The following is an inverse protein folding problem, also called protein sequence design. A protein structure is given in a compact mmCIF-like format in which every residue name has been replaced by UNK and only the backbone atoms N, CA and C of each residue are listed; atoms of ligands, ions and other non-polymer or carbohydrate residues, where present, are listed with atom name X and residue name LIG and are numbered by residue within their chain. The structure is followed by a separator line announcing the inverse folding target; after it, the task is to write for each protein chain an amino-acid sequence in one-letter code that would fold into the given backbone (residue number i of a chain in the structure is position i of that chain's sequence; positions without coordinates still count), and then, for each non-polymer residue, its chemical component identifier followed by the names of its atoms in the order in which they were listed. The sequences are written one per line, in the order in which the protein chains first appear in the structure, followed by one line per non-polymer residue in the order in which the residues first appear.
data_IF_277362526785
#
_entry.id   IF_277362526785
#
_cell.length_a   1.000
_cell.length_b   1.000
_cell.length_c   1.000
_cell.angle_alpha   90.00
_cell.angle_beta   90.00
_cell.angle_gamma   90.00
#
_symmetry.space_group_name_H-M   'P 1'
#
loop_
_entity.id
_entity.type
_entity.pdbx_description
1 polymer ?
#
# COMPACT_ATOMS: atom_id res chain seq x y z
N UNK A 1 -1.29 -17.15 -3.44
CA UNK A 1 -1.34 -16.20 -4.75
C UNK A 1 -2.53 -15.71 -4.40
N UNK A 2 -2.80 -14.33 -4.83
CA UNK A 2 -3.51 -13.13 -5.29
C UNK A 2 -3.73 -13.35 -7.00
N UNK A 3 -5.22 -13.83 -7.00
CA UNK A 3 -5.82 -13.89 -8.16
C UNK A 3 -5.58 -12.18 -9.13
N UNK A 4 -4.81 -12.89 -10.26
CA UNK A 4 -4.74 -11.32 -11.14
C UNK A 4 -6.30 -10.24 -11.00
N UNK A 5 -7.40 -11.40 -11.26
CA UNK A 5 -8.75 -10.38 -11.42
C UNK A 5 -8.58 -9.51 -9.85
N UNK A 6 -8.16 -9.62 -8.81
CA UNK A 6 -8.40 -9.07 -7.83
C UNK A 6 -7.54 -8.04 -7.38
N UNK A 7 -7.19 -7.72 -8.48
CA UNK A 7 -5.78 -6.35 -8.88
C UNK A 7 -6.04 -5.65 -9.66
N UNK A 8 -5.46 -4.27 -9.80
CA UNK A 8 -6.31 -3.47 -11.33
C UNK A 8 -5.23 -3.83 -12.36
N UNK A 9 -4.32 -4.73 -12.49
CA UNK A 9 -4.14 -5.75 -13.76
C UNK A 9 -5.57 -6.59 -14.51
N UNK A 10 -6.34 -6.80 -13.14
CA UNK A 10 -7.35 -7.55 -13.93
C UNK A 10 -8.95 -6.60 -13.57
N UNK A 11 -10.11 -7.64 -12.95
CA UNK A 11 -11.24 -7.04 -13.10
C UNK A 11 -11.73 -6.03 -11.73
N UNK A 12 -10.38 -5.94 -10.94
CA UNK A 12 -10.35 -5.18 -9.66
C UNK A 12 -11.88 -5.55 -8.50
N UNK A 13 -11.68 -6.34 -8.74
CA UNK A 13 -12.90 -6.80 -7.70
C UNK A 13 -12.49 -7.36 -6.29
N UNK A 14 -13.38 -7.01 -5.13
CA UNK A 14 -12.85 -8.12 -3.69
C UNK A 14 -12.58 -8.99 -3.78
N UNK A 15 -11.68 -10.46 -3.31
CA UNK A 15 -11.37 -11.24 -3.47
C UNK A 15 -12.65 -11.98 -2.43
N UNK A 16 -12.63 -12.82 -2.49
CA UNK A 16 -13.76 -13.84 -1.22
C UNK A 16 -12.61 -14.23 -0.46
N UNK A 17 -13.20 -14.14 0.90
CA UNK A 17 -12.22 -14.07 2.41
C UNK A 17 -13.21 -15.24 3.18
N UNK A 18 -12.83 -16.15 3.52
CA UNK A 18 -13.60 -17.24 3.99
C UNK A 18 -12.84 -17.39 5.66
N UNK A 19 -13.17 -17.30 6.05
CA UNK A 19 -12.79 -18.06 8.15
C UNK A 19 -13.63 -18.82 9.04
N UNK A 20 -13.12 -19.32 9.72
CA UNK A 20 -13.46 -20.04 10.88
C UNK A 20 -12.54 -20.08 12.36
N UNK A 21 -13.71 -21.01 13.19
CA UNK A 21 -12.87 -21.05 14.61
C UNK A 21 -13.03 -19.75 15.14
N UNK A 22 -13.90 -18.69 15.44
CA UNK A 22 -14.35 -18.05 15.73
C UNK A 22 -14.74 -18.59 17.43
N UNK A 23 -14.13 -17.23 18.41
CA UNK A 23 -14.24 -17.59 19.85
C UNK A 23 -16.14 -17.53 19.97
N UNK A 24 -16.20 -18.08 20.72
CA UNK A 24 -18.12 -18.08 21.61
C UNK A 24 -18.42 -16.46 22.09
N UNK A 25 -16.72 -15.98 22.79
CA UNK A 25 -17.28 -14.57 23.40
C UNK A 25 -17.37 -13.27 21.64
N UNK A 26 -17.29 -13.70 20.49
CA UNK A 26 -16.73 -13.05 19.45
C UNK A 26 -18.97 -12.07 19.15
N UNK A 27 -18.41 -10.97 19.29
CA UNK A 27 -19.81 -10.11 19.44
C UNK A 27 -20.00 -9.57 17.53
N UNK A 28 -18.40 -9.29 17.61
CA UNK A 28 -18.24 -8.69 15.94
C UNK A 28 -17.30 -9.11 15.12
N UNK A 29 -16.84 -9.03 13.64
CA UNK A 29 -15.67 -9.43 12.48
C UNK A 29 -15.32 -7.89 12.34
N UNK A 30 -14.16 -7.90 12.09
CA UNK A 30 -13.41 -6.87 11.21
C UNK A 30 -12.44 -7.22 10.66
N UNK A 31 -11.97 -7.01 9.55
CA UNK A 31 -11.71 -7.36 8.34
C UNK A 31 -10.47 -6.48 7.39
N UNK A 32 -8.97 -7.16 7.80
CA UNK A 32 -7.89 -5.77 6.80
C UNK A 32 -7.62 -6.49 5.65
N UNK A 33 -7.28 -5.79 4.60
CA UNK A 33 -6.34 -6.20 4.07
C UNK A 33 -5.28 -4.72 3.42
N UNK A 34 -4.13 -4.92 4.20
CA UNK A 34 -2.87 -4.14 4.12
C UNK A 34 -1.47 -4.71 3.79
N UNK A 35 -0.56 -3.82 3.50
CA UNK A 35 0.41 -4.02 2.80
C UNK A 35 1.81 -3.09 3.61
N UNK A 36 2.78 -3.35 3.83
CA UNK A 36 4.29 -2.72 4.28
C UNK A 36 5.24 -2.58 3.24
N UNK A 37 5.12 -1.46 2.37
CA UNK A 37 6.11 -1.22 1.29
C UNK A 37 7.57 -1.42 1.77
N UNK A 38 8.27 -2.38 1.07
CA UNK A 38 9.28 -2.01 1.16
C UNK A 38 10.43 -1.21 2.19
N UNK A 39 10.96 -1.35 2.94
CA UNK A 39 11.31 -0.14 3.85
C UNK A 39 10.12 0.69 4.63
N UNK A 40 9.14 0.98 4.43
CA UNK A 40 7.97 1.04 4.86
C UNK A 40 8.18 0.81 6.29
N UNK A 41 8.06 1.57 7.48
CA UNK A 41 7.37 1.25 8.57
C UNK A 41 5.74 0.84 8.51
N UNK A 42 5.86 -0.17 9.95
CA UNK A 42 4.18 -0.79 9.90
C UNK A 42 3.30 0.21 11.00
N UNK A 43 2.15 0.23 10.72
CA UNK A 43 1.62 1.18 11.19
C UNK A 43 1.45 2.55 10.34
N UNK A 44 2.71 3.44 9.95
CA UNK A 44 2.79 4.22 9.48
C UNK A 44 2.80 4.62 7.98
N UNK A 45 3.48 3.59 7.11
CA UNK A 45 3.92 3.24 5.59
C UNK A 45 2.80 2.63 5.19
N UNK A 46 1.51 1.90 5.73
CA UNK A 46 0.97 0.84 5.72
C UNK A 46 -0.31 0.91 4.40
N UNK A 47 -0.23 0.70 3.33
CA UNK A 47 -1.58 0.49 2.21
C UNK A 47 -2.29 -0.54 2.91
N UNK A 48 -3.18 -0.27 2.98
CA UNK A 48 -4.88 -0.65 3.34
C UNK A 48 -5.81 -1.06 1.75
N UNK A 49 -5.76 -1.51 1.94
CA UNK A 49 -6.84 -1.92 0.60
C UNK A 49 -8.20 -2.43 0.98
N UNK A 50 -9.08 -3.14 2.22
CA UNK A 50 -9.81 -3.24 2.79
C UNK A 50 -9.34 -2.89 4.41
N UNK A 51 -10.82 -2.22 4.66
CA UNK A 51 -11.40 -1.59 5.63
C UNK A 51 -12.52 -2.05 6.09
N UNK A 52 -12.53 -2.83 6.86
CA UNK A 52 -14.31 -3.58 7.32
C UNK A 52 -15.16 -3.97 8.13
N UNK A 53 -15.84 -3.38 8.99
CA UNK A 53 -15.99 -3.87 10.86
C UNK A 53 -17.29 -3.96 10.89
N UNK A 54 -18.02 -4.29 11.65
CA UNK A 54 -19.14 -4.61 11.96
C UNK A 54 -19.69 -5.44 11.39
N UNK A 55 -19.06 -6.72 11.31
CA UNK A 55 -19.75 -8.04 10.43
C UNK A 55 -20.41 -8.64 11.86
N UNK A 56 -21.28 -9.60 11.38
CA UNK A 56 -22.20 -10.33 12.55
C UNK A 56 -20.82 -11.20 12.48
N UNK A 57 -21.09 -12.36 13.84
CA UNK A 57 -20.24 -13.30 14.08
C UNK A 57 -20.77 -14.92 13.09
N UNK A 58 -22.08 -14.59 12.80
CA UNK A 58 -22.63 -15.47 12.04
C UNK A 58 -22.48 -15.69 10.43
N UNK A 59 -21.79 -14.58 10.26
CA UNK A 59 -21.18 -14.65 8.63
C UNK A 59 -19.89 -15.70 8.83
N UNK A 60 -19.44 -15.96 8.17
CA UNK A 60 -18.90 -17.11 8.14
C UNK A 60 -17.66 -16.89 6.50
N UNK A 61 -18.06 -15.80 5.60
CA UNK A 61 -17.33 -15.81 4.99
C UNK A 61 -17.79 -13.71 3.84
N UNK A 62 -16.81 -13.21 3.75
CA UNK A 62 -16.99 -12.20 2.29
C UNK A 62 -17.51 -13.15 1.24
N UNK A 63 -18.25 -13.24 0.34
CA UNK A 63 -18.02 -13.35 -1.22
C UNK A 63 -17.43 -12.53 -2.07
N UNK A 64 -16.48 -13.08 -3.44
CA UNK A 64 -15.89 -12.31 -4.38
C UNK A 64 -16.90 -11.36 -4.55
N UNK A 65 -16.07 -9.91 -5.08
CA UNK A 65 -17.17 -8.42 -4.91
C UNK A 65 -18.43 -8.06 -4.02
N UNK A 66 -18.32 -8.90 -2.59
CA UNK A 66 -19.39 -8.23 -1.93
C UNK A 66 -19.20 -6.70 -1.15
N UNK A 67 -20.15 -6.15 -1.41
CA UNK A 67 -20.23 -4.57 -0.94
C UNK A 67 -21.01 -4.57 0.22
N UNK A 68 -22.09 -5.45 0.54
CA UNK A 68 -23.63 -4.95 1.08
C UNK A 68 -23.27 -5.19 2.49
N UNK A 69 -22.12 -6.17 3.25
CA UNK A 69 -21.84 -6.43 4.73
C UNK A 69 -21.16 -6.06 5.20
N UNK A 70 -21.32 -5.44 6.98
CA UNK A 70 -20.63 -4.60 7.33
C UNK A 70 -20.24 -3.16 7.10
N UNK A 71 -19.86 -2.72 7.37
CA UNK A 71 -19.36 -1.40 7.28
C UNK A 71 -17.64 -0.82 6.91
N UNK A 72 -17.81 -0.26 5.90
CA UNK A 72 -16.44 0.00 5.04
C UNK A 72 -15.72 1.41 5.50
N UNK A 73 -14.48 1.11 5.64
CA UNK A 73 -13.62 2.10 6.14
C UNK A 73 -13.36 2.61 5.02
N UNK A 74 -12.64 3.65 5.16
CA UNK A 74 -11.59 4.43 3.88
C UNK A 74 -10.55 3.85 3.65
N UNK A 75 -10.18 3.61 2.50
CA UNK A 75 -8.75 2.51 2.08
C UNK A 75 -7.50 3.62 1.88
N UNK A 76 -6.47 3.25 1.57
CA UNK A 76 -5.89 4.30 1.29
C UNK A 76 -5.13 4.67 0.25
N UNK A 77 -5.42 3.74 -0.62
CA UNK A 77 -5.36 4.05 -1.80
C UNK A 77 -6.22 5.25 -2.52
N UNK A 78 -7.38 4.84 -3.07
CA UNK A 78 -8.04 6.35 -3.67
C UNK A 78 -9.24 7.06 -2.59
N UNK A 79 -8.88 6.57 -0.84
CA UNK A 79 -9.21 7.00 0.45
C UNK A 79 -10.65 7.17 0.05
N UNK A 80 -11.39 6.06 -0.77
CA UNK A 80 -13.03 5.84 -0.39
C UNK A 80 -13.01 4.60 0.26
N UNK A 81 -14.70 4.47 0.77
CA UNK A 81 -15.21 3.45 1.48
C UNK A 81 -15.60 2.51 1.04
N UNK A 82 -14.10 1.70 0.83
CA UNK A 82 -14.71 0.23 -0.77
C UNK A 82 -13.14 -0.69 -0.75
N UNK A 83 -13.06 -1.67 -1.27
CA UNK A 83 -11.99 -2.55 -1.49
C UNK A 83 -11.28 -1.52 -2.81
N UNK A 84 -9.98 -1.35 -2.67
CA UNK A 84 -9.27 -0.88 -3.35
C UNK A 84 -8.30 -1.72 -3.90
N UNK A 85 -8.26 -1.82 -5.42
CA UNK A 85 -7.38 -3.19 -6.04
C UNK A 85 -6.15 -3.07 -5.46
N UNK A 86 -4.90 -3.56 -5.15
CA UNK A 86 -3.48 -3.96 -5.19
C UNK A 86 -2.99 -3.50 -6.99
N UNK A 87 -2.44 -2.33 -6.79
CA UNK A 87 -1.54 -2.17 -8.27
C UNK A 87 -0.12 -1.78 -7.81
N UNK A 88 0.29 -3.49 -7.54
CA UNK A 88 2.10 -3.26 -7.95
C UNK A 88 2.75 -1.99 -8.88
N UNK A 89 3.69 -0.74 -8.44
CA UNK A 89 4.37 -0.25 -9.40
C UNK A 89 5.56 -1.05 -8.52
N UNK A 90 5.78 -1.56 -9.71
CA UNK A 90 7.63 -2.24 -10.31
C UNK A 90 7.63 -3.75 -10.33
N UNK A 91 8.69 -4.10 -10.74
CA UNK A 91 9.04 -5.33 -10.81
C UNK A 91 8.83 -6.00 -9.36
N UNK A 92 8.34 -7.29 -9.39
CA UNK A 92 9.16 -8.08 -7.69
C UNK A 92 7.39 -8.10 -7.51
N UNK A 93 7.64 -9.43 -6.65
CA UNK A 93 6.37 -9.79 -5.59
C UNK A 93 6.35 -9.09 -4.68
N UNK A 94 4.91 -8.97 -4.39
CA UNK A 94 4.58 -8.71 -3.48
C UNK A 94 4.03 -8.77 -2.31
N UNK A 95 3.67 -9.06 -0.82
CA UNK A 95 2.94 -9.35 0.15
C UNK A 95 2.00 -8.35 0.55
N UNK A 96 0.73 -9.11 0.74
CA UNK A 96 -0.57 -8.44 1.13
C UNK A 96 -0.84 -9.27 2.11
N UNK A 97 -1.34 -9.01 3.59
CA UNK A 97 -1.40 -9.35 4.74
C UNK A 97 -3.06 -9.18 4.69
N UNK A 98 -3.64 -10.30 4.67
CA UNK A 98 -5.27 -10.20 5.16
C UNK A 98 -5.84 -10.92 6.26
N UNK A 99 -6.15 -9.70 7.50
CA UNK A 99 -6.20 -10.25 8.71
C UNK A 99 -7.87 -10.08 9.12
N UNK A 100 -8.03 -11.11 9.88
CA UNK A 100 -9.36 -11.30 10.66
C UNK A 100 -9.64 -10.66 11.97
N UNK A 101 -10.21 -10.18 12.40
CA UNK A 101 -9.92 -10.36 13.79
C UNK A 101 -11.61 -10.11 14.28
N UNK A 102 -11.49 -10.96 15.49
CA UNK A 102 -12.63 -11.70 16.07
C UNK A 102 -12.42 -10.70 17.46
N UNK A 103 -13.75 -10.01 17.49
CA UNK A 103 -14.30 -8.90 18.78
C UNK A 103 -15.06 -8.89 19.45
N UNK A 104 -14.87 -8.71 20.90
CA UNK A 104 -15.67 -8.79 22.15
C UNK A 104 -17.06 -7.85 22.16
N UNK A 105 -16.72 -7.09 21.09
CA UNK A 105 -16.94 -5.21 20.97
C UNK A 105 -17.61 -4.97 19.72
N UNK A 106 -18.59 -4.62 19.10
CA UNK A 106 -18.34 -3.52 18.01
C UNK A 106 -17.67 -2.71 17.90
N UNK A 107 -17.07 -2.25 17.03
CA UNK A 107 -15.99 -0.99 17.40
C UNK A 107 -16.89 0.12 16.99
N UNK A 108 -16.75 1.50 17.56
CA UNK A 108 -17.53 2.53 17.38
C UNK A 108 -16.46 3.58 16.33
N UNK A 109 -16.68 3.47 15.36
CA UNK A 109 -16.73 3.75 14.12
C UNK A 109 -17.29 5.04 13.33
N UNK A 110 -16.86 5.75 12.89
CA UNK A 110 -17.71 6.66 11.73
C UNK A 110 -17.26 6.11 10.44
N UNK A 111 -18.59 5.21 9.82
CA UNK A 111 -18.38 5.16 8.51
C UNK A 111 -17.38 6.07 7.24
N UNK A 112 -17.52 5.80 6.23
CA UNK A 112 -17.15 6.57 5.68
C UNK A 112 -15.54 7.85 5.95
N UNK A 113 -15.26 7.29 7.47
CA UNK A 113 -14.57 8.84 7.38
C UNK A 113 -13.09 7.29 8.59
N UNK A 114 -13.21 6.45 8.84
CA UNK A 114 -12.64 5.80 9.63
C UNK A 114 -11.74 4.98 8.74
N UNK A 115 -10.04 4.76 8.89
CA UNK A 115 -9.20 4.36 8.04
C UNK A 115 -8.82 3.27 8.77
N UNK A 116 -7.41 2.71 8.43
CA UNK A 116 -7.35 1.09 8.90
C UNK A 116 -6.29 1.80 10.14
N UNK A 117 -5.74 2.74 10.29
CA UNK A 117 -5.33 3.11 11.78
C UNK A 117 -6.46 3.50 12.80
N UNK A 118 -7.34 4.11 12.31
CA UNK A 118 -8.52 4.08 13.41
C UNK A 118 -9.02 3.00 14.04
N UNK A 119 -9.37 1.96 13.06
CA UNK A 119 -10.40 0.60 13.04
C UNK A 119 -9.14 0.17 14.44
N UNK A 120 -7.49 0.03 13.93
CA UNK A 120 -6.55 -0.47 14.83
C UNK A 120 -7.00 -0.16 16.43
N UNK A 121 -6.90 1.30 16.41
CA UNK A 121 -7.21 1.77 17.66
C UNK A 121 -7.63 1.27 18.22
N UNK A 122 -9.31 1.31 17.57
CA UNK A 122 -10.59 0.79 18.07
C UNK A 122 -10.78 -0.38 18.81
N UNK A 123 -10.45 -1.29 17.66
CA UNK A 123 -10.17 -2.64 17.98
C UNK A 123 -9.09 -3.07 19.08
N UNK A 124 -8.34 -2.56 19.77
CA UNK A 124 -7.06 -3.07 20.17
C UNK A 124 -7.56 -4.04 21.59
N UNK A 125 -8.49 -2.77 22.35
CA UNK A 125 -8.65 -3.35 24.16
C UNK A 125 -10.27 -4.74 23.39
N UNK A 126 -10.69 -4.71 22.17
CA UNK A 126 -12.02 -5.52 22.19
C UNK A 126 -11.39 -6.63 21.04
N UNK A 127 -10.22 -6.73 20.26
CA UNK A 127 -9.92 -8.19 19.91
C UNK A 127 -9.50 -9.53 20.65
N UNK A 128 -10.39 -10.15 20.52
CA UNK A 128 -9.92 -11.86 21.55
C UNK A 128 -9.26 -12.80 20.69
N UNK A 129 -9.48 -12.92 19.13
CA UNK A 129 -8.39 -13.70 18.40
C UNK A 129 -8.10 -12.90 17.18
N UNK A 130 -7.18 -13.47 16.44
CA UNK A 130 -6.82 -13.02 15.17
C UNK A 130 -6.19 -14.09 13.91
N UNK A 131 -6.76 -14.05 12.85
CA UNK A 131 -6.54 -15.00 12.09
C UNK A 131 -5.49 -14.34 10.90
N UNK A 132 -4.96 -14.82 10.07
CA UNK A 132 -3.54 -14.01 9.01
C UNK A 132 -3.69 -14.97 7.93
N UNK A 133 -3.78 -14.28 6.71
CA UNK A 133 -3.37 -15.37 5.42
C UNK A 133 -2.11 -13.57 4.52
N UNK A 134 -1.31 -14.40 4.75
CA UNK A 134 -0.22 -13.97 3.38
C UNK A 134 -0.80 -14.34 1.95
N UNK A 135 -1.28 -13.07 1.08
CA UNK A 135 -1.57 -13.03 -0.25
C UNK A 135 -0.07 -12.86 -1.28
N UNK A 136 0.43 -13.08 -1.76
CA UNK A 136 1.34 -12.62 -2.98
C UNK A 136 0.76 -12.65 -4.28
N UNK A 137 1.34 -11.48 -4.98
CA UNK A 137 1.21 -11.22 -6.14
C UNK A 137 2.45 -10.61 -7.26
N UNK A 138 2.58 -11.00 -8.20
CA UNK A 138 3.66 -10.56 -9.09
C UNK A 138 2.56 -10.06 -10.23
N UNK A 139 3.16 -8.50 -10.58
CA UNK A 139 2.62 -7.78 -12.07
C UNK A 139 3.65 -8.70 -12.68
N UNK A 140 3.80 -8.89 -14.10
CA UNK A 140 4.16 -8.95 -15.00
C UNK A 140 4.63 -7.97 -15.22
N UNK A 141 5.75 -7.98 -16.16
CA UNK A 141 6.15 -6.88 -16.67
C UNK A 141 5.55 -6.27 -17.75
N UNK A 142 4.62 -5.78 -17.91
CA UNK A 142 4.10 -4.73 -19.46
C UNK A 142 5.43 -3.93 -20.16
N UNK A 143 4.86 -3.82 -21.64
CA UNK A 143 6.15 -3.21 -22.38
C UNK A 143 6.40 -2.07 -22.07
N UNK A 144 5.64 -1.15 -21.01
CA UNK A 144 5.93 0.09 -20.54
C UNK A 144 6.70 0.22 -18.65
N UNK A 145 7.07 -1.29 -18.65
CA UNK A 145 7.66 -1.34 -17.03
C UNK A 145 9.79 -1.23 -17.52
N UNK A 146 10.14 -0.98 -18.94
CA UNK A 146 11.74 -0.75 -18.86
C UNK A 146 11.76 0.07 -18.30
N UNK A 147 12.86 -0.01 -17.43
CA UNK A 147 13.94 0.48 -16.86
C UNK A 147 14.19 1.82 -17.98
N UNK A 148 14.35 3.34 -17.44
CA UNK A 148 14.51 4.02 -18.07
C UNK A 148 16.55 3.82 -18.32
N UNK A 149 16.25 4.49 -19.94
CA UNK A 149 18.13 3.90 -20.46
C UNK A 149 18.88 5.01 -19.62
N UNK A 150 20.26 3.93 -19.35
CA UNK A 150 21.29 4.67 -18.67
C UNK A 150 21.23 6.34 -19.12
N UNK A 151 21.02 6.76 -18.52
CA UNK A 151 21.75 8.61 -18.84
C UNK A 151 23.32 8.18 -20.14
N UNK A 152 22.52 8.57 -20.79
CA UNK A 152 23.51 8.76 -22.24
C UNK A 152 24.41 9.49 -21.43
N UNK A 153 26.22 8.76 -21.17
CA UNK A 153 27.22 9.23 -20.83
C UNK A 153 27.20 10.46 -21.72
N UNK A 154 27.30 11.50 -20.80
CA UNK A 154 28.22 13.02 -21.18
C UNK A 154 29.50 12.79 -22.22
N UNK A 155 29.02 12.62 -23.63
CA UNK A 155 30.52 12.55 -24.56
C UNK A 155 31.20 13.26 -23.44
N UNK A 156 32.37 13.03 -23.07
CA UNK A 156 33.48 13.79 -22.94
C UNK A 156 33.93 14.81 -24.04
N UNK A 157 33.16 15.98 -24.32
CA UNK A 157 33.92 16.33 -25.45
C UNK A 157 35.22 16.49 -24.98
N UNK A 158 36.16 15.75 -25.35
CA UNK A 158 37.70 15.56 -25.33
C UNK A 158 37.72 17.53 -25.46
N UNK A 159 38.01 18.28 -24.43
CA UNK A 159 38.49 19.57 -25.31
C UNK A 159 39.93 19.00 -25.94
N UNK A 160 39.94 19.56 -27.26
CA UNK A 160 40.67 19.77 -27.79
C UNK A 160 41.73 20.66 -27.33
N UNK A 161 42.70 20.64 -26.98
CA UNK A 161 43.95 21.80 -25.99
C UNK A 161 44.12 22.39 -26.96
N UNK A 162 43.47 23.38 -27.91
CA UNK A 162 43.61 24.46 -28.51
C UNK A 162 45.10 25.48 -27.64
N UNK A 163 46.16 25.20 -28.23
CA UNK A 163 47.71 25.78 -27.52
C UNK A 163 47.79 27.22 -27.31
N UNK A 164 46.28 27.89 -27.21
CA UNK A 164 46.56 29.33 -26.34
C UNK A 164 47.08 29.62 -25.22
N UNK A 165 48.46 30.73 -25.29
CA UNK A 165 48.68 30.54 -23.77
C UNK A 165 47.85 31.33 -22.86
N UNK A 166 47.48 31.32 -22.10
CA UNK A 166 46.58 32.13 -20.94
C UNK A 166 47.09 33.60 -20.71
N UNK A 167 46.00 34.06 -20.90
CA UNK A 167 46.12 35.71 -20.50
C UNK A 167 47.01 36.46 -19.46
N UNK A 168 47.75 37.31 -19.92
CA UNK A 168 48.27 38.15 -18.77
C UNK A 168 47.55 38.36 -17.25
N UNK A 169 48.51 38.47 -15.92
CA UNK A 169 47.40 39.24 -15.17
C UNK A 169 47.11 40.06 -15.67
N UNK A 170 46.33 40.66 -14.44
CA UNK A 170 46.01 42.14 -14.35
C UNK A 170 46.92 43.19 -13.34
N UNK A 171 47.29 44.23 -14.22
CA UNK A 171 48.34 45.54 -13.21
C UNK A 171 47.35 45.51 -11.75
N UNK A 172 47.99 45.55 -11.11
CA UNK A 172 47.64 45.77 -10.02
C UNK A 172 47.33 47.17 -9.48
N UNK A 173 46.03 47.19 -8.62
CA UNK A 173 45.74 48.31 -8.00
C UNK A 173 46.86 49.89 -7.66
N UNK A 174 46.48 50.76 -8.56
CA UNK A 174 47.46 52.25 -8.03
C UNK A 174 47.21 52.72 -7.39
N UNK A 175 47.55 52.65 -6.13
CA UNK A 175 47.10 53.54 -4.74
C UNK A 175 47.49 55.26 -5.19
N UNK A 176 46.05 55.90 -5.09
CA UNK A 176 46.37 57.76 -5.36
C UNK A 176 46.20 57.89 -3.76
N UNK A 177 47.26 59.42 -3.62
CA UNK A 177 47.90 59.64 -2.42
C UNK A 177 46.48 60.46 -1.80
#
# INVERSE_FOLDING_TARGET
MLGKKYTCDGDSISPPIEWTGLPAATKSVAIAMHHVPPGGKEGVDEHAYIVLWGLSPATKALAESQHDVGTWGVNTVNRRAEYAPPCSKGPGEKSYMVTVYALSAEPKLTAGRAGFAELLAAIKDTTISIAEVELRYARERGAGDEPPPPPRGDGKRRRETDGSPPPPPPPPPTQSP
#
